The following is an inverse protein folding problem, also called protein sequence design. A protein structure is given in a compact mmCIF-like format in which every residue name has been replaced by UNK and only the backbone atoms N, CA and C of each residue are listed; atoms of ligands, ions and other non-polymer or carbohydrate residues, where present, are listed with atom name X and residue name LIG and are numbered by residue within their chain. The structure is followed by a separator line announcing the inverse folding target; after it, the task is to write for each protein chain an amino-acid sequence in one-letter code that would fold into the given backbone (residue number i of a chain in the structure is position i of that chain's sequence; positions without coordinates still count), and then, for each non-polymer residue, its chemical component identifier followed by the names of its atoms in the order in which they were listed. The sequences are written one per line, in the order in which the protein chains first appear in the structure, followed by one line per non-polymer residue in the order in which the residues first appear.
data_IF_233007682394
#
_entry.id   IF_233007682394
#
_cell.length_a   1.000
_cell.length_b   1.000
_cell.length_c   1.000
_cell.angle_alpha   90.00
_cell.angle_beta   90.00
_cell.angle_gamma   90.00
#
_symmetry.space_group_name_H-M   'P 1'
#
loop_
_entity.id
_entity.type
_entity.pdbx_description
1 polymer ?
#
# COMPACT_ATOMS: atom_id res chain seq x y z
N UNK A 1 6.86 -11.08 -3.37
CA UNK A 1 5.94 -9.85 -4.44
C UNK A 1 5.46 -8.90 -3.98
N UNK A 2 4.70 -9.16 -2.53
CA UNK A 2 4.13 -8.00 -1.44
C UNK A 2 4.95 -7.84 -0.64
N UNK A 3 5.27 -6.36 0.22
CA UNK A 3 5.60 -6.27 1.40
C UNK A 3 4.85 -5.19 2.45
N UNK A 4 4.47 -5.00 3.77
CA UNK A 4 3.62 -5.08 4.36
C UNK A 4 4.74 -4.01 5.40
N UNK A 5 4.37 -2.69 5.78
CA UNK A 5 5.31 -2.12 6.85
C UNK A 5 3.77 -1.23 7.25
N UNK A 6 4.00 -1.20 8.67
CA UNK A 6 3.61 -0.76 9.97
C UNK A 6 5.17 0.38 10.21
N UNK A 7 4.35 1.33 10.74
CA UNK A 7 5.21 2.94 11.14
C UNK A 7 6.00 3.37 9.89
N UNK A 8 5.72 3.62 8.44
CA UNK A 8 6.46 3.64 7.48
C UNK A 8 7.65 5.00 8.34
N UNK A 9 8.64 5.17 7.61
CA UNK A 9 9.91 6.26 7.59
C UNK A 9 8.72 7.00 6.82
N UNK A 10 8.29 8.36 7.07
CA UNK A 10 7.55 9.18 5.64
C UNK A 10 8.79 10.79 5.92
N UNK A 11 9.35 10.82 4.35
CA UNK A 11 10.38 11.64 4.24
C UNK A 11 9.18 12.84 4.48
N UNK A 12 10.85 14.63 3.69
CA UNK A 12 10.34 15.62 3.66
C UNK A 12 9.60 16.02 2.45
N UNK A 13 9.57 14.94 1.75
CA UNK A 13 8.64 14.93 0.25
C UNK A 13 7.36 14.18 0.57
N UNK A 14 6.75 13.51 1.61
CA UNK A 14 5.62 13.10 2.19
C UNK A 14 5.52 11.72 1.93
N UNK A 15 6.29 10.89 1.36
CA UNK A 15 6.59 9.51 1.06
C UNK A 15 7.39 8.28 2.00
N UNK A 16 7.49 7.68 1.73
CA UNK A 16 7.57 6.30 2.41
C UNK A 16 9.21 5.62 1.29
N UNK A 17 10.17 5.97 1.75
CA UNK A 17 11.20 5.58 0.90
C UNK A 17 11.68 4.11 0.08
N UNK A 18 11.07 3.72 -1.32
CA UNK A 18 11.16 2.56 -1.57
C UNK A 18 12.24 2.64 -2.30
N UNK A 19 12.54 1.05 -3.43
CA UNK A 19 13.78 1.45 -4.89
C UNK A 19 12.70 1.78 -5.59
N UNK A 20 13.31 1.67 -6.58
CA UNK A 20 12.46 1.71 -8.09
C UNK A 20 11.40 0.41 -8.58
N UNK A 21 11.73 -0.97 -7.68
CA UNK A 21 11.66 -1.97 -7.72
C UNK A 21 9.72 -2.21 -7.54
N UNK A 22 9.42 -1.27 -6.16
CA UNK A 22 8.53 -1.33 -5.94
C UNK A 22 7.27 -0.29 -6.29
N UNK A 23 5.86 -0.70 -6.24
CA UNK A 23 4.39 0.67 -6.29
C UNK A 23 4.32 0.51 -4.52
N UNK A 24 4.64 1.89 -4.02
CA UNK A 24 3.84 1.63 -2.40
C UNK A 24 2.71 2.48 -2.82
N UNK A 25 1.93 1.68 -1.96
CA UNK A 25 -0.23 1.90 -1.84
C UNK A 25 0.42 2.42 -0.61
N UNK A 26 -0.38 4.10 -0.52
CA UNK A 26 -0.59 4.57 0.89
C UNK A 26 -1.91 4.12 1.70
N UNK A 27 -3.20 4.07 2.44
CA UNK A 27 -3.88 4.40 2.91
C UNK A 27 -4.63 6.15 2.37
N UNK A 28 -5.96 5.65 1.74
CA UNK A 28 -6.62 6.69 1.44
C UNK A 28 -6.57 8.32 2.13
N UNK A 29 -6.41 8.13 3.49
CA UNK A 29 -6.16 9.48 4.09
C UNK A 29 -4.80 10.03 4.16
N UNK A 30 -3.57 9.65 3.37
CA UNK A 30 -2.33 9.70 3.57
C UNK A 30 -2.52 11.11 3.08
N UNK A 31 -3.07 11.61 1.95
CA UNK A 31 -3.03 12.83 1.01
C UNK A 31 -3.54 13.90 1.76
N UNK A 32 -4.87 13.61 3.08
CA UNK A 32 -5.02 13.96 4.10
C UNK A 32 -4.42 14.90 4.97
N UNK A 33 -3.48 13.89 5.55
CA UNK A 33 -2.35 13.54 6.48
C UNK A 33 -1.24 12.82 6.20
N UNK A 34 -0.30 13.05 5.62
CA UNK A 34 0.94 11.82 5.11
C UNK A 34 1.27 11.46 6.61
N UNK A 35 1.71 12.19 7.90
CA UNK A 35 2.04 12.14 9.19
C UNK A 35 1.60 10.95 9.73
N UNK A 36 0.71 10.91 9.39
CA UNK A 36 -0.23 9.64 9.83
C UNK A 36 -0.16 8.89 9.44
N UNK A 37 0.10 8.39 8.32
CA UNK A 37 0.24 7.30 7.63
C UNK A 37 1.22 6.29 8.51
N UNK A 38 0.13 5.15 8.86
CA UNK A 38 0.97 4.20 10.10
C UNK A 38 1.02 2.60 9.63
N UNK A 39 0.53 2.69 7.97
CA UNK A 39 0.29 1.33 7.29
C UNK A 39 0.59 1.64 6.21
N UNK A 40 1.63 0.81 5.28
CA UNK A 40 1.71 0.99 3.86
C UNK A 40 2.11 -0.37 3.56
N UNK A 41 1.28 -1.10 1.85
CA UNK A 41 1.66 -1.69 1.26
C UNK A 41 2.27 -1.54 0.06
N UNK A 42 3.80 -2.48 -0.07
CA UNK A 42 4.47 -2.29 -1.40
C UNK A 42 4.28 -3.56 -2.06
N UNK A 43 4.23 -3.06 -3.69
CA UNK A 43 3.78 -4.45 -4.88
C UNK A 43 4.86 -4.34 -5.65
N UNK A 44 5.86 -5.24 -5.79
CA UNK A 44 6.53 -5.55 -6.62
C UNK A 44 6.37 -5.37 -8.45
N UNK A 45 6.71 -4.77 -8.69
CA UNK A 45 6.30 -4.20 -10.52
C UNK A 45 6.74 -5.47 -11.04
N UNK A 46 7.18 -6.47 -10.90
CA UNK A 46 6.84 -7.60 -11.77
C UNK A 46 5.33 -8.32 -11.72
N UNK A 47 4.57 -7.89 -10.80
CA UNK A 47 2.99 -7.53 -10.85
C UNK A 47 2.56 -6.89 -11.54
N UNK A 48 2.09 -7.07 -12.69
CA UNK A 48 1.37 -6.29 -13.72
C UNK A 48 0.49 -5.37 -13.17
N UNK A 49 0.21 -4.40 -13.22
CA UNK A 49 -1.09 -3.01 -12.39
C UNK A 49 -2.04 -3.73 -13.26
N UNK A 50 -2.70 -4.05 -13.73
CA UNK A 50 -3.97 -4.73 -14.36
C UNK A 50 -4.15 -5.76 -13.65
N UNK A 51 -3.16 -6.48 -12.59
CA UNK A 51 -3.51 -7.20 -11.19
C UNK A 51 -3.85 -7.20 -10.08
N UNK A 52 -3.88 -6.01 -9.74
CA UNK A 52 -3.87 -5.65 -8.25
C UNK A 52 -4.66 -4.01 -8.57
N UNK A 53 -5.22 -3.70 -7.10
CA UNK A 53 -6.15 -2.89 -7.30
C UNK A 53 -5.95 -2.41 -5.60
N UNK A 54 -6.23 -1.04 -5.06
CA UNK A 54 -6.48 -0.58 -4.19
C UNK A 54 -7.28 -0.89 -3.34
N UNK A 55 -7.49 -1.30 -2.05
CA UNK A 55 -9.40 -0.72 -1.31
C UNK A 55 -9.63 0.04 -0.99
N UNK A 56 -10.17 1.01 -0.99
CA UNK A 56 -10.54 2.29 -0.68
C UNK A 56 -11.08 1.94 0.51
N UNK A 57 -10.49 2.80 1.98
CA UNK A 57 -10.19 3.04 3.44
C UNK A 57 -10.30 4.18 4.32
N UNK A 58 -11.43 4.50 4.68
CA UNK A 58 -11.02 5.71 5.65
C UNK A 58 -10.40 5.44 6.78
N UNK A 59 -9.22 5.07 7.23
CA UNK A 59 -8.12 4.78 8.16
C UNK A 59 -6.77 4.82 7.28
N UNK A 60 -5.85 5.98 8.52
CA UNK A 60 -4.74 5.87 8.61
C UNK A 60 -4.27 4.35 8.64
N UNK A 61 -4.50 3.41 9.29
CA UNK A 61 -4.17 2.50 10.03
C UNK A 61 -4.53 1.11 9.06
N UNK A 62 -4.91 1.49 7.97
CA UNK A 62 -5.46 0.42 7.22
C UNK A 62 -4.60 0.49 6.28
N UNK A 63 -4.14 -0.32 5.71
CA UNK A 63 -3.64 0.10 3.75
C UNK A 63 -4.76 -1.66 2.88
N UNK A 64 -5.33 -1.40 2.32
CA UNK A 64 -6.11 -2.70 1.61
C UNK A 64 -5.79 -2.41 0.25
N UNK A 65 -5.87 -4.22 -0.20
CA UNK A 65 -5.30 -4.28 -1.88
C UNK A 65 -5.99 -5.36 -2.38
N UNK A 66 -6.38 -5.33 -3.07
CA UNK A 66 -6.89 -6.64 -4.03
C UNK A 66 -5.87 -7.08 -5.11
N UNK A 67 -5.33 -8.30 -5.28
CA UNK A 67 -4.46 -8.76 -6.13
C UNK A 67 -5.66 -10.16 -6.86
N UNK A 68 -5.66 -9.41 -8.19
CA UNK A 68 -5.90 -10.83 -8.95
C UNK A 68 -5.97 -11.55 -9.41
N UNK A 69 -6.15 -13.12 -9.65
CA UNK A 69 -5.54 -14.29 -9.61
C UNK A 69 -6.29 -15.25 -10.66
N UNK A 70 -5.81 -16.04 -11.21
CA UNK A 70 -6.56 -17.33 -11.74
C UNK A 70 -7.57 -17.99 -10.93
N UNK A 71 -7.22 -18.46 -9.55
CA UNK A 71 -7.59 -18.72 -8.11
C UNK A 71 -9.08 -17.84 -7.75
N UNK A 72 -9.01 -16.56 -8.20
CA UNK A 72 -9.78 -15.64 -7.83
C UNK A 72 -9.31 -14.24 -7.14
N UNK A 73 -9.69 -13.50 -6.35
CA UNK A 73 -9.38 -12.42 -5.78
C UNK A 73 -9.00 -12.75 -4.65
N UNK A 74 -7.92 -11.81 -4.45
CA UNK A 74 -7.40 -12.12 -2.66
C UNK A 74 -6.99 -10.65 -2.19
N UNK A 75 -8.52 -10.71 -1.40
CA UNK A 75 -8.26 -9.09 -0.36
C UNK A 75 -7.22 -9.30 0.85
N UNK A 76 -6.05 -8.36 0.84
CA UNK A 76 -5.19 -7.78 1.62
C UNK A 76 -5.19 -6.84 2.42
N UNK A 77 -5.45 -7.06 3.74
CA UNK A 77 -5.25 -5.84 4.47
C UNK A 77 -3.98 -5.94 5.33
N UNK A 78 -3.20 -4.66 5.59
CA UNK A 78 -2.18 -4.72 6.42
C UNK A 78 -3.04 -3.74 7.23
N UNK A 79 -2.58 -4.10 8.59
CA UNK A 79 -3.65 -3.09 9.90
C UNK A 79 -2.43 -2.79 10.92
N UNK A 80 -2.29 -1.80 11.11
CA UNK A 80 -1.63 -1.34 12.76
C UNK A 80 -2.33 -1.85 13.90
#
# INVERSE_FOLDING_TARGET
DLIFIQEPYIDFNKLTRATSHWHVIYPCSHHDNSAHTRSVILVNKRIPTNNWSDIELTSPDITGLTIKTQQGNFHLFNVY
#
